data_IF_414283913641
#
_entry.id   IF_414283913641
#
_cell.length_a   1.000
_cell.length_b   1.000
_cell.length_c   1.000
_cell.angle_alpha   90.00
_cell.angle_beta   90.00
_cell.angle_gamma   90.00
#
_symmetry.space_group_name_H-M   'P 1'
#
loop_
_entity.id
_entity.type
_entity.pdbx_description
1 polymer ?
#
# COMPACT_ATOMS: atom_id res chain seq x y z
N UNK A 1 2.59 6.74 -19.83
CA UNK A 1 2.16 5.85 -19.01
C UNK A 1 3.68 4.97 -18.38
N UNK A 2 3.67 5.18 -16.94
CA UNK A 2 4.96 4.52 -16.71
C UNK A 2 5.01 3.07 -17.22
N UNK A 3 6.05 2.38 -16.97
CA UNK A 3 6.49 0.72 -16.81
C UNK A 3 6.07 -0.04 -15.77
N UNK A 4 6.08 -1.46 -15.73
CA UNK A 4 5.56 -1.70 -14.72
C UNK A 4 6.89 -1.63 -13.67
N UNK A 5 8.22 -1.74 -14.52
CA UNK A 5 9.58 -1.69 -14.05
C UNK A 5 9.71 -0.17 -13.20
N UNK A 6 9.47 0.84 -13.64
CA UNK A 6 9.35 2.03 -13.11
C UNK A 6 8.67 2.30 -12.27
N UNK A 7 7.47 1.74 -11.80
CA UNK A 7 6.35 1.57 -10.93
C UNK A 7 7.53 0.82 -9.71
N UNK A 8 7.83 -0.39 -9.80
CA UNK A 8 8.28 -1.27 -9.05
C UNK A 8 9.26 -0.58 -8.42
N UNK A 9 10.54 0.00 -9.52
CA UNK A 9 11.29 0.97 -8.87
C UNK A 9 11.41 1.88 -7.83
N UNK A 10 10.07 2.84 -7.82
CA UNK A 10 9.44 3.91 -7.38
C UNK A 10 9.14 3.28 -6.13
N UNK A 11 8.47 2.48 -6.01
CA UNK A 11 7.69 1.77 -4.51
C UNK A 11 8.59 1.09 -3.81
N UNK A 12 9.57 0.49 -4.32
CA UNK A 12 10.67 -0.17 -3.55
C UNK A 12 11.59 1.38 -2.94
N UNK A 13 12.23 2.32 -3.61
CA UNK A 13 12.49 3.45 -3.18
C UNK A 13 11.59 3.77 -1.97
N UNK A 14 10.17 4.61 -2.27
CA UNK A 14 9.19 4.89 -1.36
C UNK A 14 9.27 4.07 0.14
N UNK A 15 9.20 2.55 -0.25
CA UNK A 15 9.15 1.90 1.06
C UNK A 15 10.47 1.93 2.18
N UNK A 16 11.41 2.12 0.80
CA UNK A 16 12.89 2.64 2.34
C UNK A 16 12.93 3.74 2.85
N UNK A 17 12.28 4.74 2.62
CA UNK A 17 11.95 5.86 3.06
C UNK A 17 11.50 5.84 4.33
N UNK A 18 10.16 4.90 4.07
CA UNK A 18 9.33 5.42 5.18
C UNK A 18 10.10 3.77 6.52
N UNK A 19 10.49 3.41 5.79
CA UNK A 19 11.41 1.77 6.86
C UNK A 19 12.53 3.70 7.68
N UNK A 20 12.79 4.22 6.84
CA UNK A 20 14.61 5.00 7.48
C UNK A 20 14.10 6.15 7.86
N UNK A 21 12.69 6.69 7.98
CA UNK A 21 12.10 8.14 8.44
C UNK A 21 12.26 7.65 10.21
N UNK A 22 12.15 8.83 10.68
CA UNK A 22 11.82 8.91 11.95
C UNK A 22 10.56 8.78 12.21
N UNK A 23 9.76 7.77 13.15
CA UNK A 23 8.38 7.40 13.13
C UNK A 23 7.99 7.99 14.68
N UNK A 24 8.65 8.61 15.23
CA UNK A 24 8.68 9.21 16.37
C UNK A 24 8.30 10.48 16.44
N UNK A 25 8.82 11.49 15.26
CA UNK A 25 8.85 12.76 15.30
C UNK A 25 7.61 13.00 13.99
N UNK A 26 6.91 12.21 13.45
CA UNK A 26 5.79 12.21 12.37
C UNK A 26 4.38 11.61 12.72
N UNK A 27 3.29 12.20 12.92
CA UNK A 27 2.27 11.67 12.78
C UNK A 27 1.70 10.77 12.33
N UNK A 28 2.53 10.61 11.01
CA UNK A 28 1.95 10.10 9.52
C UNK A 28 1.81 8.59 9.36
N UNK A 29 3.29 8.13 9.98
CA UNK A 29 3.73 6.55 10.35
C UNK A 29 3.79 6.56 11.49
N UNK A 30 3.00 5.29 11.57
CA UNK A 30 2.87 4.65 13.32
C UNK A 30 4.08 3.67 13.01
N UNK A 31 4.58 3.67 14.76
CA UNK A 31 5.45 2.49 14.67
C UNK A 31 5.36 1.05 14.31
N UNK A 32 4.12 0.90 14.56
CA UNK A 32 4.26 -0.89 14.16
C UNK A 32 3.74 -1.20 12.50
N UNK A 33 4.47 0.02 11.49
CA UNK A 33 4.70 -0.08 10.51
C UNK A 33 5.27 -1.75 9.83
N UNK A 34 4.80 -2.38 9.17
CA UNK A 34 3.62 -1.68 8.20
C UNK A 34 2.23 -2.42 8.53
N UNK A 35 2.29 -2.97 9.70
CA UNK A 35 0.78 -3.53 10.26
C UNK A 35 0.07 -1.47 11.08
N UNK A 36 -1.10 -1.66 10.45
CA UNK A 36 -2.26 -0.84 10.23
C UNK A 36 -1.79 0.37 9.58
N UNK A 37 -1.50 0.60 8.69
CA UNK A 37 -0.36 1.42 8.06
C UNK A 37 -0.93 1.63 6.22
N UNK A 38 -1.26 0.38 6.19
CA UNK A 38 -1.80 0.52 5.09
C UNK A 38 -2.55 1.34 4.15
N UNK A 39 -3.05 1.89 3.89
CA UNK A 39 -4.00 3.37 3.35
C UNK A 39 -3.31 4.46 3.97
N UNK A 40 -2.82 4.48 4.76
CA UNK A 40 -2.25 5.96 4.97
C UNK A 40 -0.51 5.77 4.10
N UNK A 41 -0.14 4.88 3.96
CA UNK A 41 1.04 4.56 2.84
C UNK A 41 0.68 4.57 1.98
N UNK A 42 -0.47 3.85 1.24
CA UNK A 42 -0.66 3.84 0.29
C UNK A 42 -1.13 5.35 -0.30
N UNK A 43 -1.81 5.89 0.37
CA UNK A 43 -1.99 7.81 0.00
C UNK A 43 -0.90 8.46 0.06
N UNK A 44 0.27 8.05 0.51
CA UNK A 44 1.62 9.09 0.26
C UNK A 44 2.24 8.48 -0.78
N UNK A 45 2.19 6.93 -0.96
CA UNK A 45 2.80 6.75 -2.51
C UNK A 45 2.24 7.23 -3.58
N UNK A 46 0.27 7.24 -3.39
CA UNK A 46 -0.53 7.94 -4.73
C UNK A 46 -0.04 9.47 -4.44
N UNK A 47 0.24 10.09 -3.90
CA UNK A 47 0.81 11.50 -4.12
C UNK A 47 2.05 11.34 -4.66
N UNK A 48 2.95 10.74 -4.65
CA UNK A 48 4.56 10.18 -5.17
C UNK A 48 4.47 9.84 -6.62
N UNK A 49 3.69 9.16 -6.80
CA UNK A 49 2.95 8.48 -8.56
C UNK A 49 2.37 9.86 -9.35
N UNK A 50 1.78 10.71 -8.64
CA UNK A 50 0.75 11.71 -9.10
C UNK A 50 1.97 12.83 -9.55
N UNK A 51 2.86 13.29 -8.53
CA UNK A 51 3.64 13.51 -8.83
C UNK A 51 4.81 13.83 -10.00
N UNK A 52 4.91 11.90 -10.08
CA UNK A 52 5.85 11.80 -11.27
C UNK A 52 5.29 11.16 -12.55
N UNK A 53 3.60 10.76 -12.54
CA UNK A 53 3.32 10.66 -13.45
C UNK A 53 2.29 11.01 -13.35
N UNK A 54 1.55 12.36 -13.63
CA UNK A 54 0.33 13.24 -13.11
C UNK A 54 -1.10 12.89 -14.33
N UNK A 55 -0.91 12.23 -14.84
CA UNK A 55 -1.66 11.55 -16.24
C UNK A 55 -2.16 10.17 -16.06
N UNK A 56 -1.49 9.36 -14.61
CA UNK A 56 -1.57 8.27 -14.79
C UNK A 56 -3.07 8.13 -14.21
N UNK A 57 -3.41 6.74 -14.31
CA UNK A 57 -5.10 6.52 -13.83
C UNK A 57 -4.66 5.59 -12.86
N UNK A 58 -5.02 6.67 -11.41
CA UNK A 58 -4.66 5.73 -10.12
C UNK A 58 -6.30 5.82 -9.37
N UNK A 59 -6.31 4.48 -8.50
CA UNK A 59 -7.25 3.98 -7.97
C UNK A 59 -6.66 3.26 -6.79
N UNK A 60 -7.94 3.78 -5.97
CA UNK A 60 -7.04 2.90 -4.39
C UNK A 60 -8.42 2.28 -4.19
N UNK A 61 -7.55 0.45 -3.92
CA UNK A 61 -8.39 -0.55 -3.46
C UNK A 61 -8.98 -0.86 -2.37
N UNK A 62 -9.92 -0.74 -1.62
CA UNK A 62 -10.55 -1.18 -0.04
C UNK A 62 -10.88 -2.76 -0.13
N UNK A 63 -10.45 -3.48 0.63
CA UNK A 63 -10.96 -5.25 0.74
C UNK A 63 -10.77 -5.26 2.21
N UNK A 64 -11.73 -6.73 2.43
CA UNK A 64 -11.68 -7.14 3.95
C UNK A 64 -11.28 -8.61 3.75
N UNK A 65 -10.56 -9.08 4.63
CA UNK A 65 -10.38 -10.44 5.34
C UNK A 65 -10.57 -10.74 6.46
N UNK A 66 -10.48 -11.83 7.21
CA UNK A 66 -9.70 -12.14 8.35
C UNK A 66 -11.63 -12.78 9.10
N UNK A 67 -11.91 -13.13 10.14
CA UNK A 67 -12.99 -13.77 10.91
C UNK A 67 -14.19 -12.31 10.63
N UNK A 68 -15.30 -12.66 10.15
CA UNK A 68 -15.88 -11.67 10.08
C UNK A 68 -15.52 -10.78 8.89
N UNK A 69 -14.56 -10.47 7.90
CA UNK A 69 -14.24 -9.49 7.69
C UNK A 69 -14.27 -8.36 8.32
N UNK A 70 -13.21 -8.23 9.50
CA UNK A 70 -12.82 -7.55 10.38
C UNK A 70 -11.57 -6.84 10.35
N UNK A 71 -10.51 -7.54 8.81
CA UNK A 71 -9.32 -6.79 8.72
C UNK A 71 -9.48 -6.08 7.51
N UNK A 72 -8.97 -5.00 7.71
CA UNK A 72 -9.07 -4.59 6.42
C UNK A 72 -7.28 -4.30 5.53
N UNK A 73 -7.61 -4.49 4.63
CA UNK A 73 -6.41 -3.63 3.42
C UNK A 73 -6.55 -3.02 2.19
N UNK A 74 -5.59 -1.96 2.20
CA UNK A 74 -5.95 -1.21 0.91
C UNK A 74 -4.41 -0.97 0.49
N UNK A 75 -4.69 -1.05 -1.22
CA UNK A 75 -3.67 -0.62 -1.75
C UNK A 75 -4.22 -0.16 -3.52
N UNK A 76 -2.88 0.06 -3.65
CA UNK A 76 -2.83 1.01 -4.68
C UNK A 76 -3.27 0.29 -6.54
N UNK A 77 -3.88 0.79 -7.39
CA UNK A 77 -3.67 0.07 -8.92
C UNK A 77 -3.24 1.35 -10.11
N UNK A 78 -2.40 1.30 -10.54
CA UNK A 78 -2.13 1.79 -11.46
C UNK A 78 -2.63 1.35 -12.77
N UNK A 79 -3.35 1.80 -14.00
CA UNK A 79 -3.95 1.10 -15.02
C UNK A 79 -4.66 -0.11 -14.28
N UNK A 80 -3.98 -1.23 -14.89
CA UNK A 80 -4.13 -2.92 -14.79
C UNK A 80 -3.36 -3.44 -13.79
N UNK A 81 -2.22 -2.45 -13.24
CA UNK A 81 -1.05 -2.59 -12.03
C UNK A 81 -1.55 -2.63 -10.72
N UNK A 82 -1.37 -3.63 -10.06
CA UNK A 82 -1.56 -3.74 -8.47
C UNK A 82 -0.06 -3.11 -7.97
N UNK A 83 -0.22 -2.51 -6.81
CA UNK A 83 1.09 -1.72 -6.33
C UNK A 83 0.75 -1.84 -4.30
N UNK A 84 0.99 -2.78 -3.80
CA UNK A 84 0.87 -3.11 -2.15
C UNK A 84 2.12 -3.02 -1.48
N UNK A 85 2.56 -2.38 -0.64
CA UNK A 85 3.89 -1.69 0.01
C UNK A 85 3.93 -2.22 1.07
N UNK A 86 2.78 -3.03 1.79
CA UNK A 86 2.43 -3.25 2.99
C UNK A 86 1.57 -4.63 3.50
N UNK A 87 2.20 -5.43 2.19
CA UNK A 87 1.49 -6.82 2.18
C UNK A 87 1.75 -7.93 3.47
N UNK A 88 3.72 -7.49 3.68
CA UNK A 88 4.03 -8.04 4.38
C UNK A 88 3.40 -7.92 5.99
N UNK A 89 2.70 -6.70 5.96
CA UNK A 89 2.27 -6.87 7.73
C UNK A 89 1.21 -8.24 7.70
N UNK A 90 0.82 -9.12 6.99
CA UNK A 90 0.23 -10.52 7.02
C UNK A 90 0.88 -11.61 7.53
N UNK A 91 2.24 -11.33 7.56
CA UNK A 91 3.70 -12.48 7.97
C UNK A 91 2.95 -11.74 10.06
N UNK A 92 2.69 -10.82 10.24
CA UNK A 92 2.96 -10.30 11.85
C UNK A 92 1.71 -10.28 12.45
N UNK A 93 0.65 -9.94 11.79
CA UNK A 93 -0.47 -10.41 12.34
C UNK A 93 -0.65 -11.47 12.74
N UNK A 94 -1.58 -11.62 14.35
CA UNK A 94 -1.48 -12.47 15.04
C UNK A 94 -2.43 -13.59 14.33
N UNK A 95 -2.09 -14.66 14.04
CA UNK A 95 -3.08 -16.11 13.80
C UNK A 95 -4.49 -16.16 14.08
N UNK A 96 -4.36 -15.39 15.09
CA UNK A 96 -5.84 -15.38 15.76
C UNK A 96 -7.08 -14.52 15.09
N UNK A 97 -6.34 -13.59 14.39
CA UNK A 97 -6.98 -12.75 13.34
C UNK A 97 -7.65 -13.06 12.36
N UNK A 98 -6.70 -13.94 11.72
CA UNK A 98 -6.24 -14.05 10.56
C UNK A 98 -7.25 -15.66 9.78
N UNK A 99 -8.42 -15.76 8.48
CA UNK A 99 -8.33 -17.25 8.18
C UNK A 99 -7.29 -17.73 7.79
N UNK A 100 -7.24 -19.24 7.88
CA UNK A 100 -6.56 -20.01 7.51
C UNK A 100 -5.78 -19.96 6.34
N UNK A 101 -6.57 -19.34 5.09
CA UNK A 101 -5.93 -19.25 3.68
C UNK A 101 -5.12 -17.88 3.35
N UNK A 102 -5.13 -16.93 4.46
CA UNK A 102 -4.31 -16.05 4.47
C UNK A 102 -3.14 -16.62 5.13
N UNK A 103 -2.89 -17.63 6.71
CA UNK A 103 -1.80 -17.93 7.41
C UNK A 103 -1.18 -19.00 6.18
N UNK A 104 -1.90 -19.43 5.67
CA UNK A 104 -1.33 -20.73 4.68
C UNK A 104 -0.03 -20.17 3.66
N UNK A 105 -0.81 -19.00 2.87
CA UNK A 105 0.20 -18.35 2.07
C UNK A 105 1.16 -17.36 2.11
N UNK A 106 1.75 -17.73 3.21
CA UNK A 106 2.77 -17.02 4.29
C UNK A 106 4.30 -17.20 3.10
N UNK A 107 4.82 -16.62 3.18
CA UNK A 107 5.20 -15.47 3.50
C UNK A 107 4.53 -14.13 2.46
N UNK A 108 4.55 -13.23 3.03
CA UNK A 108 4.32 -12.44 1.81
C UNK A 108 4.76 -11.46 1.56
N UNK A 109 5.50 -10.86 0.51
CA UNK A 109 6.23 -9.57 -0.40
C UNK A 109 6.13 -8.62 0.58
N UNK A 110 7.65 -7.67 0.61
CA UNK A 110 7.02 -6.10 0.89
C UNK A 110 6.73 -5.34 0.08
N UNK A 111 6.91 -5.97 -1.12
CA UNK A 111 6.82 -4.82 -1.69
C UNK A 111 6.22 -5.93 -3.28
N UNK A 112 5.06 -6.00 -3.73
CA UNK A 112 4.18 -6.16 -4.55
C UNK A 112 3.45 -5.42 -5.95
N UNK A 113 3.75 -5.84 -6.94
CA UNK A 113 4.20 -4.99 -8.05
C UNK A 113 4.05 -5.87 -9.13
N UNK A 114 2.67 -5.82 -9.68
CA UNK A 114 2.02 -6.65 -10.66
C UNK A 114 0.91 -6.39 -10.95
N UNK A 115 1.11 -7.12 -12.36
CA UNK A 115 -0.58 -6.86 -12.96
C UNK A 115 -1.72 -7.59 -12.30
N UNK A 116 -2.88 -7.16 -12.30
CA UNK A 116 -4.04 -7.76 -11.51
C UNK A 116 -4.07 -8.58 -11.71
N UNK A 117 -4.46 -9.26 -12.91
CA UNK A 117 -4.71 -10.73 -12.99
C UNK A 117 -3.64 -11.92 -12.34
N UNK A 118 -2.59 -11.18 -11.86
CA UNK A 118 -1.51 -12.36 -11.23
C UNK A 118 -0.95 -11.78 -10.25
N UNK A 119 -1.92 -11.03 -9.30
CA UNK A 119 -1.95 -10.91 -7.96
C UNK A 119 -2.94 -11.67 -7.20
N UNK A 120 -1.93 -12.19 -5.55
CA UNK A 120 -2.50 -13.10 -4.97
C UNK A 120 -3.85 -11.95 -3.97
N UNK A 121 -3.88 -10.92 -4.28
CA UNK A 121 -4.90 -9.84 -3.10
C UNK A 121 -6.57 -9.91 -4.20
N UNK A 122 -6.14 -10.01 -5.06
CA UNK A 122 -8.10 -10.52 -6.07
C UNK A 122 -8.16 -11.84 -5.48
N UNK A 123 -7.48 -13.03 -4.84
CA UNK A 123 -7.64 -14.56 -4.58
C UNK A 123 -8.07 -14.04 -3.16
N UNK A 124 -7.18 -13.58 -2.29
CA UNK A 124 -7.31 -13.84 -0.66
C UNK A 124 -8.28 -12.68 -0.16
N UNK A 125 -8.69 -11.38 -0.65
CA UNK A 125 -9.30 -9.88 0.03
C UNK A 125 -10.27 -10.07 -0.71
N UNK A 126 -11.39 -9.83 -0.32
CA UNK A 126 -12.99 -8.85 -0.83
C UNK A 126 -12.72 -8.27 -0.90
N UNK A 127 -13.31 -7.50 -2.29
CA UNK A 127 -12.85 -6.56 -2.47
C UNK A 127 -14.07 -5.42 -2.13
N UNK A 128 -13.90 -4.40 -1.58
CA UNK A 128 -14.82 -3.61 -1.26
C UNK A 128 -15.18 -2.44 -1.71
N UNK A 129 -14.37 -1.90 -2.23
CA UNK A 129 -14.39 -0.32 -3.16
C UNK A 129 -13.51 -0.23 -3.92
N UNK A 130 -13.21 0.58 -4.80
CA UNK A 130 -12.23 1.28 -5.65
C UNK A 130 -12.19 2.65 -5.99
N UNK A 131 -11.87 3.69 -5.50
CA UNK A 131 -12.22 5.18 -5.93
C UNK A 131 -10.73 5.65 -6.76
N UNK A 132 -11.56 6.03 -7.36
CA UNK A 132 -10.15 7.13 -8.30
C UNK A 132 -9.74 7.98 -7.15
N UNK A 133 -8.69 7.79 -7.31
CA UNK A 133 -7.73 9.02 -6.40
C UNK A 133 -7.08 10.21 -7.80
N UNK A 134 -7.32 11.75 -7.51
CA UNK A 134 -6.72 12.20 -8.47
C UNK A 134 -6.02 13.89 -8.17
N UNK A 135 -5.87 13.77 -7.12
CA UNK A 135 -4.88 14.60 -6.18
C UNK A 135 -3.93 14.26 -5.03
N UNK A 136 -3.79 13.08 -5.07
CA UNK A 136 -3.22 12.36 -4.02
C UNK A 136 -4.24 12.67 -2.82
N UNK A 137 -3.58 12.71 -1.25
CA UNK A 137 -3.85 12.91 -0.29
C UNK A 137 -3.66 14.00 0.21
N UNK A 138 -4.90 15.00 -0.15
CA UNK A 138 -4.68 16.47 0.04
C UNK A 138 -4.70 17.09 1.92
N UNK A 139 -4.62 16.26 2.58
CA UNK A 139 -4.50 16.71 3.85
C UNK A 139 -2.72 16.79 4.38
N UNK A 140 -2.16 16.04 3.71
CA UNK A 140 -0.60 16.27 3.52
C UNK A 140 -0.26 17.58 3.43
N UNK A 141 0.79 18.51 4.09
CA UNK A 141 1.38 18.92 3.91
C UNK A 141 3.26 18.81 2.62
N UNK A 142 3.15 19.89 2.13
CA UNK A 142 4.19 18.85 1.29
C UNK A 142 5.66 19.13 1.97
N UNK A 143 6.15 19.83 3.02
CA UNK A 143 6.99 19.83 4.32
C UNK A 143 7.12 18.40 4.76
N UNK A 144 5.56 17.70 4.93
CA UNK A 144 5.87 16.24 5.39
C UNK A 144 6.30 15.05 4.60
N UNK A 145 5.99 15.39 3.06
CA UNK A 145 6.76 15.06 2.32
C UNK A 145 7.73 14.76 2.16
N UNK A 146 8.80 16.07 2.06
CA UNK A 146 9.91 16.51 2.11
C UNK A 146 10.56 15.85 3.38
N UNK A 147 10.18 16.13 4.41
CA UNK A 147 10.89 15.43 5.59
C UNK A 147 11.23 13.76 5.47
N UNK A 148 9.86 13.31 4.92
CA UNK A 148 10.50 11.71 4.76
C UNK A 148 11.21 11.38 3.45
N UNK A 149 11.01 12.53 2.42
CA UNK A 149 12.54 12.39 1.28
C UNK A 149 13.78 12.40 1.77
N UNK A 150 13.81 12.98 2.87
CA UNK A 150 15.47 13.54 3.52
C UNK A 150 16.24 12.19 3.95
#
# INVERSE_FOLDING_TARGET
MPTINEIKVEAVKFRRLIESCDKKNTSLVIDCFPVMSCKLTSMLLSYHFLTLWPECELKGVSAATGKNSQITHYWLEIDNIVVDITGDQYNIINDKELNNKIIKNRPYPAIHVVYKESSYLYNLFKIRDKEPIIHGFPTFSEDFIEEMEL
#
